data_IF_165073244276
#
_entry.id   IF_165073244276
#
_cell.length_a   1.000
_cell.length_b   1.000
_cell.length_c   1.000
_cell.angle_alpha   90.00
_cell.angle_beta   90.00
_cell.angle_gamma   90.00
#
_symmetry.space_group_name_H-M   'P 1'
#
loop_
_entity.id
_entity.type
_entity.pdbx_description
1 polymer ?
#
# COMPACT_ATOMS: atom_id res chain seq x y z
N UNK A 1 -8.77 -16.89 0.84
CA UNK A 1 -8.74 -15.50 0.26
C UNK A 1 -9.60 -14.70 -0.34
N UNK A 2 -10.49 -13.87 -0.10
CA UNK A 2 -11.76 -13.45 -0.30
C UNK A 2 -11.08 -11.43 -0.18
N UNK A 3 -11.91 -10.66 -0.78
CA UNK A 3 -11.75 -9.26 -0.19
C UNK A 3 -12.68 -9.33 0.88
N UNK A 4 -14.04 -9.44 0.97
CA UNK A 4 -14.80 -9.82 2.20
C UNK A 4 -14.40 -10.22 3.52
N UNK A 5 -12.93 -11.35 3.19
CA UNK A 5 -12.69 -12.10 4.32
C UNK A 5 -11.66 -11.22 4.87
N UNK A 6 -10.92 -10.96 3.92
CA UNK A 6 -10.00 -10.02 4.35
C UNK A 6 -10.21 -8.74 4.90
N UNK A 7 -11.55 -7.78 4.23
CA UNK A 7 -12.24 -6.64 4.72
C UNK A 7 -13.02 -6.92 6.52
N UNK A 8 -13.46 -8.23 6.66
CA UNK A 8 -13.65 -8.28 7.44
C UNK A 8 -12.98 -9.47 8.73
N UNK A 9 -11.46 -9.33 8.68
CA UNK A 9 -10.89 -9.83 9.65
C UNK A 9 -10.53 -11.93 9.72
N UNK A 10 -11.41 -12.24 9.00
CA UNK A 10 -11.45 -13.69 8.68
C UNK A 10 -10.86 -14.23 8.01
N UNK A 11 -9.72 -13.37 6.97
CA UNK A 11 -8.49 -14.01 6.55
C UNK A 11 -7.42 -12.63 7.09
N UNK A 12 -6.45 -13.28 7.97
CA UNK A 12 -5.06 -12.55 8.41
C UNK A 12 -4.37 -12.41 7.81
N UNK A 13 -3.81 -12.81 6.29
CA UNK A 13 -2.48 -12.61 5.93
C UNK A 13 -2.70 -11.44 5.07
N UNK A 14 -2.90 -10.57 5.45
CA UNK A 14 -2.74 -8.95 4.88
C UNK A 14 -2.15 -7.92 5.33
N UNK A 15 -1.42 -7.25 4.72
CA UNK A 15 -0.70 -6.18 4.76
C UNK A 15 -1.60 -4.49 4.28
N UNK A 16 -1.28 -3.46 4.61
CA UNK A 16 -1.25 -1.92 4.18
C UNK A 16 -1.06 -1.59 3.64
N UNK A 17 -0.80 -1.16 2.05
CA UNK A 17 -0.15 -0.05 1.82
C UNK A 17 -0.82 1.58 2.13
N UNK A 18 0.65 2.10 2.68
CA UNK A 18 0.48 3.17 3.23
C UNK A 18 1.65 3.75 1.98
N UNK A 19 0.89 5.49 2.27
CA UNK A 19 1.68 6.43 2.05
C UNK A 19 1.93 7.28 3.56
N UNK A 20 3.10 8.06 3.28
CA UNK A 20 3.16 8.94 4.84
C UNK A 20 3.83 10.14 4.05
N UNK A 21 3.29 11.54 4.93
CA UNK A 21 3.78 12.65 4.75
C UNK A 21 4.22 13.10 6.37
N UNK A 22 5.24 14.11 6.28
CA UNK A 22 5.60 14.96 7.64
C UNK A 22 5.23 16.54 7.13
N UNK A 23 4.21 16.82 7.99
CA UNK A 23 3.75 17.99 8.25
C UNK A 23 2.64 18.51 7.19
N UNK A 24 2.45 19.36 6.89
CA UNK A 24 1.53 19.99 5.62
C UNK A 24 1.86 19.85 4.36
N UNK A 25 1.78 18.76 3.67
CA UNK A 25 2.01 18.23 2.40
C UNK A 25 1.39 19.26 1.18
N UNK A 26 2.41 19.76 0.02
CA UNK A 26 2.10 21.25 -0.62
C UNK A 26 0.56 20.79 -1.46
N UNK A 27 0.58 21.95 -2.01
CA UNK A 27 -1.01 21.89 -2.66
C UNK A 27 -0.74 20.74 -3.66
N UNK A 28 -0.14 20.69 -4.64
CA UNK A 28 0.37 19.78 -5.91
C UNK A 28 0.15 18.08 -5.01
N UNK A 29 0.88 17.67 -3.99
CA UNK A 29 0.79 16.48 -2.99
C UNK A 29 -0.35 16.38 -2.73
N UNK A 30 -1.04 17.13 -2.09
CA UNK A 30 -2.01 16.99 -1.04
C UNK A 30 -3.53 16.62 -2.28
N UNK A 31 -3.40 17.18 -3.53
CA UNK A 31 -3.93 17.31 -4.93
C UNK A 31 -3.43 15.69 -5.26
N UNK A 32 -2.54 15.16 -5.28
CA UNK A 32 -2.52 13.81 -5.98
C UNK A 32 -2.69 12.83 -4.58
N UNK A 33 -2.67 13.28 -3.23
CA UNK A 33 -3.37 11.87 -2.18
C UNK A 33 -4.70 12.26 -2.53
N UNK A 34 -5.32 13.45 -3.09
CA UNK A 34 -6.11 13.15 -3.30
C UNK A 34 -7.28 12.82 -4.50
N UNK A 35 -6.30 12.41 -4.94
CA UNK A 35 -6.23 11.69 -6.38
C UNK A 35 -6.49 10.14 -6.21
N UNK A 36 -5.40 9.65 -5.23
CA UNK A 36 -5.08 8.57 -5.03
C UNK A 36 -6.60 7.65 -3.82
N UNK A 37 -7.33 8.72 -3.04
CA UNK A 37 -8.05 8.74 -2.52
C UNK A 37 -9.05 8.40 -2.88
N UNK A 38 -9.57 9.36 -4.53
CA UNK A 38 -10.81 9.31 -4.95
C UNK A 38 -11.25 8.06 -5.70
N UNK A 39 -12.18 8.11 -6.43
CA UNK A 39 -13.53 6.87 -7.13
C UNK A 39 -12.00 6.47 -8.30
N UNK A 40 -11.46 7.26 -8.74
CA UNK A 40 -10.57 7.20 -10.18
C UNK A 40 -9.47 6.77 -9.41
N UNK A 41 -8.95 6.83 -8.62
CA UNK A 41 -7.74 6.57 -8.14
C UNK A 41 -7.44 4.67 -7.51
N UNK A 42 -8.92 4.88 -6.66
CA UNK A 42 -9.14 3.25 -6.26
C UNK A 42 -9.76 2.32 -7.03
N UNK A 43 -10.57 2.64 -8.37
CA UNK A 43 -10.75 2.13 -9.45
C UNK A 43 -9.01 1.30 -9.70
N UNK A 44 -8.39 2.13 -10.05
CA UNK A 44 -7.04 1.64 -10.60
C UNK A 44 -6.30 0.64 -9.77
N UNK A 45 -6.73 1.12 -8.43
CA UNK A 45 -6.06 0.19 -7.05
C UNK A 45 -6.50 -1.37 -7.35
N UNK A 46 -8.39 -1.34 -7.42
CA UNK A 46 -8.98 -2.57 -7.55
C UNK A 46 -8.78 -3.05 -9.49
N UNK A 47 -8.38 -2.56 -10.26
CA UNK A 47 -8.08 -2.95 -11.53
C UNK A 47 -6.48 -3.81 -11.72
N UNK A 48 -5.65 -3.26 -10.62
CA UNK A 48 -4.59 -4.04 -10.63
C UNK A 48 -4.35 -5.35 -8.89
N UNK A 49 -5.52 -5.72 -8.58
CA UNK A 49 -6.35 -6.91 -7.80
C UNK A 49 -5.61 -6.48 -6.59
N UNK A 50 -5.36 -4.84 -5.83
CA UNK A 50 -5.69 -4.74 -4.29
C UNK A 50 -6.75 -4.39 -4.38
N UNK A 51 -7.27 -4.67 -3.10
CA UNK A 51 -8.19 -3.91 -2.20
C UNK A 51 -8.62 -2.60 -1.83
N UNK A 52 -9.72 -1.48 -2.23
CA UNK A 52 -9.84 -0.46 -1.88
C UNK A 52 -9.34 0.37 -0.63
N UNK A 53 -9.12 1.44 -0.34
CA UNK A 53 -9.60 2.06 1.00
C UNK A 53 -9.70 3.08 1.51
N UNK A 54 -10.12 3.28 0.28
CA UNK A 54 -11.55 4.61 0.03
C UNK A 54 -12.22 4.90 -0.71
N UNK A 55 -13.33 5.08 -0.40
CA UNK A 55 -14.85 5.46 -0.96
C UNK A 55 -15.16 6.91 -0.84
N UNK A 56 -13.96 7.68 -1.51
CA UNK A 56 -14.31 9.45 -1.55
C UNK A 56 -14.82 9.76 -2.90
N UNK A 57 -15.56 10.14 -3.18
CA UNK A 57 -16.04 10.33 -4.87
C UNK A 57 -15.18 10.56 -5.89
N UNK A 58 -16.05 11.09 -6.92
CA UNK A 58 -15.16 11.74 -8.23
C UNK A 58 -14.23 12.87 -7.79
N UNK A 59 -12.84 12.64 -8.25
CA UNK A 59 -11.80 13.38 -8.11
C UNK A 59 -12.05 15.09 -9.28
N UNK A 60 -11.84 16.04 -8.42
CA UNK A 60 -11.30 16.96 -8.88
C UNK A 60 -10.32 17.71 -8.90
N UNK A 61 -9.71 17.72 -9.53
CA UNK A 61 -7.83 18.57 -9.54
C UNK A 61 -8.31 20.04 -9.22
N UNK A 62 -7.67 20.77 -8.13
CA UNK A 62 -6.90 22.13 -8.02
C UNK A 62 -6.28 22.52 -9.19
N UNK A 63 -5.81 22.26 -9.70
CA UNK A 63 -5.05 22.52 -10.71
C UNK A 63 -3.89 22.91 -10.39
N UNK A 64 -3.12 22.66 -9.24
CA UNK A 64 -1.95 23.01 -8.57
C UNK A 64 -0.22 22.34 -9.67
N UNK A 65 0.38 22.92 -9.40
CA UNK A 65 1.41 22.59 -10.21
C UNK A 65 2.73 21.94 -9.84
N UNK A 66 3.81 21.84 -9.89
CA UNK A 66 5.22 21.38 -9.03
C UNK A 66 5.53 19.70 -9.23
N UNK A 67 6.33 19.58 -8.14
CA UNK A 67 7.17 18.33 -8.50
C UNK A 67 6.60 17.80 -7.41
N UNK A 68 6.35 16.51 -7.35
CA UNK A 68 6.32 15.57 -5.93
C UNK A 68 7.50 14.70 -6.03
N UNK A 69 8.04 14.07 -5.03
CA UNK A 69 9.19 13.01 -5.00
C UNK A 69 8.27 12.03 -3.80
N UNK A 70 7.80 10.63 -4.85
CA UNK A 70 7.64 9.75 -3.64
C UNK A 70 8.51 8.81 -3.53
N UNK A 71 8.75 8.45 -2.27
CA UNK A 71 10.27 7.19 -2.35
C UNK A 71 9.55 5.97 -1.37
N UNK A 72 10.00 4.90 -1.34
CA UNK A 72 9.70 3.75 -0.50
C UNK A 72 9.15 2.12 -1.30
N UNK A 73 8.82 1.84 -0.63
CA UNK A 73 8.57 0.56 -0.58
C UNK A 73 8.23 0.17 -2.40
N UNK A 74 9.19 -1.46 -2.67
CA UNK A 74 9.11 -1.78 -4.23
C UNK A 74 7.75 -2.59 -4.29
N UNK A 75 7.24 -3.09 -3.56
CA UNK A 75 6.12 -3.63 -3.50
C UNK A 75 4.84 -3.15 -3.49
N UNK A 76 4.70 -1.64 -3.07
CA UNK A 76 4.02 -0.56 -3.52
C UNK A 76 3.77 0.13 -4.94
N UNK A 77 5.52 0.21 -5.23
CA UNK A 77 5.50 0.83 -6.26
C UNK A 77 5.05 0.61 -7.69
N UNK A 78 4.51 -0.89 -8.10
CA UNK A 78 3.48 -1.03 -8.93
C UNK A 78 2.19 -0.38 -9.47
N UNK A 79 1.49 -0.56 -7.92
CA UNK A 79 0.22 0.45 -7.73
C UNK A 79 0.69 1.65 -7.87
N UNK A 80 1.43 2.39 -7.00
CA UNK A 80 1.73 3.88 -7.38
C UNK A 80 2.27 4.21 -8.93
N UNK A 81 2.98 3.46 -9.45
CA UNK A 81 3.20 3.69 -10.86
C UNK A 81 1.79 3.86 -11.63
N UNK A 82 0.88 3.27 -11.59
CA UNK A 82 -0.35 3.27 -12.16
C UNK A 82 -1.27 4.53 -12.09
N UNK A 83 -1.60 4.73 -10.58
CA UNK A 83 -1.88 5.93 -10.38
C UNK A 83 -1.04 7.59 -10.69
N UNK A 84 -0.05 7.42 -10.68
CA UNK A 84 1.22 8.53 -11.00
C UNK A 84 0.80 8.34 -12.83
N UNK A 85 0.82 7.28 -13.27
CA UNK A 85 0.16 7.54 -14.99
C UNK A 85 -1.00 8.23 -15.16
N UNK A 86 -2.20 7.70 -14.40
CA UNK A 86 -3.29 8.31 -14.71
C UNK A 86 -3.79 9.91 -13.75
N UNK A 87 -2.83 10.29 -13.21
CA UNK A 87 -3.22 11.48 -12.39
C UNK A 87 -2.43 12.82 -13.27
N UNK A 88 -1.21 12.19 -14.28
CA UNK A 88 -0.58 12.84 -15.25
C UNK A 88 -1.44 13.32 -16.20
N UNK A 89 -2.68 12.40 -16.45
CA UNK A 89 -3.82 13.06 -17.54
C UNK A 89 -4.30 13.88 -16.86
N UNK A 90 -4.74 13.88 -15.84
CA UNK A 90 -5.98 14.96 -15.06
C UNK A 90 -5.33 16.21 -14.38
N UNK A 91 -3.80 15.87 -14.55
CA UNK A 91 -3.44 16.99 -13.93
C UNK A 91 -2.00 17.29 -14.08
N UNK A 92 -1.74 18.01 -15.95
CA UNK A 92 -0.57 17.82 -16.76
C UNK A 92 0.46 19.01 -15.95
N UNK A 93 -0.25 19.87 -14.93
CA UNK A 93 1.27 20.38 -14.34
C UNK A 93 2.01 20.16 -13.42
N UNK A 94 1.74 18.80 -12.82
CA UNK A 94 2.25 17.76 -11.92
C UNK A 94 3.49 17.02 -12.17
N UNK A 95 4.40 17.21 -11.75
CA UNK A 95 5.65 16.25 -12.01
C UNK A 95 5.76 15.05 -11.15
N UNK A 96 5.64 14.21 -11.31
CA UNK A 96 5.74 12.78 -9.81
C UNK A 96 6.78 11.87 -10.60
N UNK A 97 7.74 11.66 -9.45
CA UNK A 97 9.33 11.05 -9.17
C UNK A 97 9.03 9.52 -8.60
N UNK A 98 9.07 8.84 -8.84
CA UNK A 98 8.55 7.42 -8.03
C UNK A 98 10.85 7.23 -7.70
N UNK A 99 11.21 6.86 -6.85
CA UNK A 99 12.13 6.59 -5.95
C UNK A 99 12.08 4.71 -5.55
N UNK A 100 12.38 3.86 -6.23
CA UNK A 100 11.82 2.92 -5.11
C UNK A 100 12.65 2.11 -4.35
N UNK A 101 12.29 1.76 -3.31
CA UNK A 101 13.17 1.34 -2.24
C UNK A 101 12.55 0.09 -1.55
N UNK A 102 13.02 0.12 0.04
CA UNK A 102 12.42 -0.55 0.95
C UNK A 102 11.59 0.11 1.90
N UNK A 103 10.36 -0.19 2.24
CA UNK A 103 9.18 0.59 3.78
C UNK A 103 10.57 1.29 4.14
N UNK A 104 11.31 1.02 5.21
CA UNK A 104 12.03 2.10 5.91
C UNK A 104 12.89 2.81 5.67
N UNK A 105 13.58 2.62 4.04
CA UNK A 105 14.15 3.57 3.72
C UNK A 105 12.85 4.83 3.00
N UNK A 106 11.81 4.11 2.53
CA UNK A 106 10.83 5.55 2.22
C UNK A 106 10.21 6.44 3.47
N UNK A 107 10.52 6.03 4.47
CA UNK A 107 9.88 6.13 6.11
C UNK A 107 11.36 7.47 6.28
N UNK A 108 12.25 6.84 6.28
CA UNK A 108 13.37 8.08 6.35
C UNK A 108 13.31 8.91 5.86
N UNK A 109 13.10 8.92 4.22
CA UNK A 109 13.30 10.05 3.17
C UNK A 109 12.42 10.55 4.15
N UNK A 110 11.02 10.20 4.32
CA UNK A 110 9.98 11.32 4.21
C UNK A 110 9.83 12.42 5.97
N UNK A 111 11.23 11.43 7.00
CA UNK A 111 10.88 12.10 8.27
C UNK A 111 12.11 12.82 7.51
N UNK A 112 13.26 12.84 6.76
CA UNK A 112 14.07 13.83 6.39
C UNK A 112 13.44 15.22 5.49
N UNK A 113 12.37 15.16 4.98
CA UNK A 113 12.08 15.73 4.11
C UNK A 113 12.62 15.49 2.84
N UNK A 114 13.52 14.71 2.38
CA UNK A 114 13.92 14.12 0.83
C UNK A 114 12.75 13.73 -0.34
N UNK A 115 11.94 13.45 0.12
CA UNK A 115 10.61 13.35 -0.53
C UNK A 115 9.57 13.66 0.32
N UNK A 116 8.36 13.87 -0.97
CA UNK A 116 6.77 14.76 -0.04
C UNK A 116 6.63 13.05 0.25
N UNK A 117 5.89 11.89 -0.25
CA UNK A 117 5.54 11.45 -0.14
C UNK A 117 6.42 9.51 0.18
N UNK A 118 6.24 9.21 1.49
CA UNK A 118 6.95 8.06 1.91
C UNK A 118 5.80 6.72 1.79
N UNK A 119 6.59 5.69 1.09
CA UNK A 119 6.01 4.25 0.70
C UNK A 119 6.30 3.15 1.91
N UNK A 120 5.17 2.61 2.56
CA UNK A 120 5.43 1.57 3.03
C UNK A 120 4.00 0.12 2.63
N UNK A 121 4.96 -0.62 2.30
CA UNK A 121 3.97 -1.99 3.07
C UNK A 121 3.50 -2.97 4.23
N UNK A 122 3.31 -1.75 4.98
CA UNK A 122 2.92 -2.25 6.42
C UNK A 122 2.58 -1.34 7.52
N UNK A 123 1.95 -0.93 8.32
CA UNK A 123 1.86 -0.24 9.32
C UNK A 123 3.24 0.63 10.06
N UNK A 124 2.98 2.34 9.78
CA UNK A 124 4.23 2.88 10.77
C UNK A 124 4.56 2.10 12.43
N UNK A 125 5.99 2.67 12.55
CA UNK A 125 6.42 1.97 13.78
C UNK A 125 6.00 3.32 14.61
N UNK A 126 5.82 3.22 15.60
CA UNK A 126 5.74 4.01 17.16
C UNK A 126 6.52 5.37 16.72
N UNK A 127 7.88 4.64 16.65
CA UNK A 127 8.86 5.73 16.23
C UNK A 127 9.29 6.84 15.02
N UNK A 128 8.59 5.88 13.88
CA UNK A 128 7.92 6.62 12.91
C UNK A 128 6.91 7.67 12.68
N UNK A 129 5.81 7.71 12.96
CA UNK A 129 4.34 8.68 13.89
C UNK A 129 5.21 9.76 14.73
N UNK A 130 6.04 9.45 15.92
CA UNK A 130 6.33 9.50 17.03
C UNK A 130 7.42 11.37 16.22
N UNK A 131 7.69 10.51 15.16
CA UNK A 131 9.11 11.66 13.81
C UNK A 131 8.14 12.78 13.26
N UNK A 132 6.12 12.57 13.45
CA UNK A 132 5.65 13.59 12.63
C UNK A 132 5.27 12.76 11.42
N UNK A 133 5.30 11.66 11.30
CA UNK A 133 4.65 11.10 10.14
C UNK A 133 3.07 10.97 10.28
N UNK A 134 2.42 11.29 9.35
CA UNK A 134 0.86 10.92 9.43
C UNK A 134 1.26 10.27 8.16
N UNK A 135 0.14 8.24 8.65
CA UNK A 135 -0.19 7.48 7.65
C UNK A 135 -1.67 7.71 7.30
N UNK A 136 -1.33 7.38 5.55
CA UNK A 136 -3.10 7.39 4.84
C UNK A 136 -2.73 6.03 4.12
N UNK A 137 -3.68 4.84 4.29
CA UNK A 137 -3.67 4.16 3.62
C UNK A 137 -4.45 4.28 2.71
N UNK A 138 -3.76 3.28 1.35
CA UNK A 138 -4.17 3.75 -0.25
C UNK A 138 -4.51 2.48 -0.85
N UNK A 139 -4.44 1.31 -0.26
CA UNK A 139 -4.91 -0.55 -0.63
C UNK A 139 -4.32 -0.78 0.73
N UNK A 140 -5.00 -2.46 0.03
CA UNK A 140 -4.49 -3.22 1.13
C UNK A 140 -4.32 -4.57 -0.08
N UNK A 141 -3.42 -5.01 0.42
CA UNK A 141 -2.79 -6.41 0.05
C UNK A 141 -2.94 -8.04 0.78
N UNK A 142 -3.28 -8.38 0.23
CA UNK A 142 -3.88 -9.62 0.64
C UNK A 142 -2.63 -10.70 -0.19
N UNK A 143 -2.23 -11.40 0.82
CA UNK A 143 -1.41 -12.30 0.19
C UNK A 143 -1.88 -14.02 0.51
N UNK A 144 -2.67 -14.50 -0.50
CA UNK A 144 -2.87 -15.51 -0.82
C UNK A 144 -1.78 -16.64 -0.77
N UNK A 145 -2.22 -17.85 0.34
CA UNK A 145 -1.50 -19.02 0.31
C UNK A 145 -1.78 -20.11 -0.68
N UNK A 146 -1.19 -20.76 -1.57
CA UNK A 146 -1.45 -21.06 -2.66
C UNK A 146 -0.82 -22.46 -2.21
N UNK A 147 -1.76 -23.85 -2.59
CA UNK A 147 -1.08 -25.21 -2.47
C UNK A 147 -1.79 -25.66 -3.52
N UNK A 148 -1.19 -26.80 -3.27
CA UNK A 148 -1.65 -28.42 -4.95
C UNK A 148 -2.94 -28.46 -4.45
N UNK A 149 -3.73 -28.67 -6.08
CA UNK A 149 -4.84 -28.89 -5.62
C UNK A 149 -5.36 -30.56 -5.01
N UNK A 150 -4.39 -31.34 -5.39
CA UNK A 150 -4.86 -32.92 -4.53
C UNK A 150 -4.77 -32.65 -3.44
N UNK A 151 -4.03 -31.13 -2.13
CA UNK A 151 -3.89 -31.22 -0.96
C UNK A 151 -5.40 -31.11 0.06
N UNK A 152 -5.11 -31.99 0.83
CA UNK A 152 -6.64 -32.06 1.53
C UNK A 152 -6.85 -30.82 2.78
N UNK A 153 -6.04 -30.19 2.48
CA UNK A 153 -5.48 -29.13 3.99
C UNK A 153 -6.52 -27.98 3.06
N UNK A 154 -7.37 -27.56 3.56
CA UNK A 154 -8.45 -26.47 3.67
C UNK A 154 -8.00 -25.06 4.28
N UNK A 155 -7.88 -25.00 5.70
CA UNK A 155 -7.78 -23.90 6.10
C UNK A 155 -6.01 -24.05 6.78
N UNK A 156 -5.90 -23.17 7.08
CA UNK A 156 -4.51 -22.75 7.92
C UNK A 156 -4.61 -21.81 9.05
N UNK A 157 -4.08 -21.97 9.75
CA UNK A 157 -3.70 -20.49 11.17
C UNK A 157 -2.77 -20.02 10.63
N UNK A 158 -2.75 -18.55 10.92
CA UNK A 158 -1.64 -18.05 11.11
C UNK A 158 -0.37 -18.52 11.53
N UNK A 159 -0.22 -18.94 12.77
CA UNK A 159 0.84 -19.88 13.53
C UNK A 159 1.44 -21.54 12.52
N UNK A 160 0.21 -21.82 12.51
CA UNK A 160 0.62 -22.97 11.03
C UNK A 160 1.39 -22.24 9.43
N UNK A 161 1.02 -21.78 9.25
CA UNK A 161 1.55 -20.84 7.89
C UNK A 161 3.13 -20.21 8.40
N UNK A 162 3.13 -19.68 9.74
CA UNK A 162 4.23 -19.35 10.20
C UNK A 162 5.17 -20.34 10.70
N UNK A 163 4.74 -21.34 11.06
CA UNK A 163 5.80 -22.70 11.20
C UNK A 163 6.53 -23.86 10.24
N UNK A 164 5.66 -23.31 8.68
CA UNK A 164 5.75 -23.74 7.33
C UNK A 164 6.67 -23.21 7.65
N UNK A 165 7.05 -21.66 6.75
CA UNK A 165 7.70 -20.79 6.78
C UNK A 165 9.37 -21.11 7.06
N UNK A 166 9.14 -21.30 8.56
CA UNK A 166 9.92 -21.22 9.84
C UNK A 166 10.37 -23.14 9.15
N UNK A 167 10.01 -23.74 8.46
CA UNK A 167 10.46 -25.26 8.81
C UNK A 167 10.15 -26.15 9.94
N UNK A 168 9.51 -25.94 10.65
CA UNK A 168 9.06 -26.46 12.15
C UNK A 168 7.94 -27.52 11.78
N UNK A 169 7.55 -26.77 10.94
CA UNK A 169 5.98 -28.29 9.66
C UNK A 169 6.72 -28.38 8.79
N UNK A 170 7.22 -29.73 8.77
CA UNK A 170 7.70 -30.02 6.88
C UNK A 170 6.89 -30.85 6.25
N UNK A 171 5.74 -31.77 6.96
CA UNK A 171 5.12 -32.78 6.27
C UNK A 171 3.31 -31.68 6.44
N UNK A 172 2.34 -32.10 5.70
CA UNK A 172 1.15 -31.94 5.38
C UNK A 172 0.65 -33.05 6.79
N UNK A 173 0.82 -33.97 6.97
CA UNK A 173 0.29 -34.89 7.99
C UNK A 173 0.49 -34.23 9.94
N UNK A 174 1.04 -33.27 9.27
CA UNK A 174 1.71 -32.42 11.18
C UNK A 174 0.72 -30.79 11.16
N UNK A 175 0.26 -30.83 10.27
CA UNK A 175 -1.10 -29.68 10.53
C UNK A 175 -1.73 -30.38 10.79
N UNK A 176 -2.60 -29.79 12.53
CA UNK A 176 -3.66 -30.83 12.81
C UNK A 176 -4.57 -29.43 13.63
#
# INVERSE_FOLDING_TARGET
ATVDNINNGKYAISRPFNIATNGTPSEVTQDFINYILSEDGQKIVEENGYIKASDAGAFKSNGAKGKIVVAGSSSVSPVMEKLMEAYKKVNTGADVELQESDSTTGMKNAIAKTCDIGMASRDLKDSETSAGLKATVIAKDGITVVVNKENSIDNLTKDQVNNIYRGKITTWGEVK
#
